data_IF_482871075550
#
_entry.id   IF_482871075550
#
_cell.length_a   1.000
_cell.length_b   1.000
_cell.length_c   1.000
_cell.angle_alpha   90.00
_cell.angle_beta   90.00
_cell.angle_gamma   90.00
#
_symmetry.space_group_name_H-M   'P 1'
#
loop_
_entity.id
_entity.type
_entity.pdbx_description
1 polymer ?
#
# COMPACT_ATOMS: atom_id res chain seq x y z
N UNK A 1 28.63 -22.17 -4.90
CA UNK A 1 27.60 -21.30 -3.70
C UNK A 1 26.49 -21.02 -4.52
N UNK A 2 25.25 -21.56 -4.39
CA UNK A 2 23.59 -21.61 -5.19
C UNK A 2 23.55 -20.34 -5.34
N UNK A 3 23.12 -20.39 -6.54
CA UNK A 3 22.04 -19.25 -7.70
C UNK A 3 20.83 -19.26 -6.97
N UNK A 4 20.61 -17.98 -5.80
CA UNK A 4 19.31 -18.00 -5.18
C UNK A 4 18.90 -16.59 -5.96
N UNK A 5 19.06 -16.43 -7.06
CA UNK A 5 19.13 -15.35 -7.47
C UNK A 5 17.65 -15.13 -9.40
N UNK A 6 17.43 -16.37 -9.57
CA UNK A 6 16.83 -16.36 -11.04
C UNK A 6 14.88 -17.09 -10.42
N UNK A 7 14.68 -17.76 -9.07
CA UNK A 7 13.60 -18.10 -8.75
C UNK A 7 13.01 -17.28 -8.00
N UNK A 8 13.73 -16.19 -7.60
CA UNK A 8 12.91 -15.32 -6.82
C UNK A 8 11.79 -14.18 -7.73
N UNK A 9 12.79 -14.00 -8.85
CA UNK A 9 11.74 -13.17 -9.66
C UNK A 9 10.52 -13.94 -10.79
N UNK A 10 10.37 -15.40 -10.39
CA UNK A 10 9.36 -15.74 -11.50
C UNK A 10 8.84 -15.95 -10.64
N UNK A 11 8.80 -16.35 -9.12
CA UNK A 11 7.48 -16.43 -8.29
C UNK A 11 6.80 -14.96 -7.83
N UNK A 12 7.41 -14.03 -7.67
CA UNK A 12 6.74 -12.88 -7.67
C UNK A 12 6.07 -12.52 -8.95
N UNK A 13 6.22 -12.85 -9.96
CA UNK A 13 5.18 -12.53 -11.60
C UNK A 13 4.07 -13.59 -11.23
N UNK A 14 4.18 -14.71 -10.26
CA UNK A 14 3.27 -15.40 -10.57
C UNK A 14 1.87 -15.39 -9.30
N UNK A 15 2.42 -14.80 -8.78
CA UNK A 15 1.68 -14.90 -7.31
C UNK A 15 0.75 -13.15 -7.16
N UNK A 16 1.51 -11.94 -7.48
CA UNK A 16 1.11 -10.85 -7.26
C UNK A 16 0.73 -10.28 -8.88
N UNK A 17 1.21 -10.59 -9.68
CA UNK A 17 0.20 -9.81 -10.93
C UNK A 17 -0.70 -10.61 -11.58
N UNK A 18 -0.83 -11.85 -11.36
CA UNK A 18 -1.88 -12.63 -12.47
C UNK A 18 -3.18 -12.35 -11.57
N UNK A 19 -3.47 -11.78 -10.40
CA UNK A 19 -4.62 -11.96 -9.97
C UNK A 19 -4.64 -9.87 -9.64
N UNK A 20 -3.79 -9.21 -9.75
CA UNK A 20 -4.13 -7.53 -9.29
C UNK A 20 -4.57 -6.99 -10.66
N UNK A 21 -4.40 -7.29 -11.84
CA UNK A 21 -4.65 -5.85 -13.07
C UNK A 21 -5.96 -6.40 -13.60
N UNK A 22 -6.93 -6.90 -13.04
CA UNK A 22 -8.54 -6.93 -13.63
C UNK A 22 -9.21 -6.75 -12.33
N UNK A 23 -9.74 -5.19 -12.72
CA UNK A 23 -10.81 -4.87 -12.30
C UNK A 23 -11.59 -5.40 -11.03
N UNK A 24 -11.32 -5.31 -9.42
CA UNK A 24 -12.13 -4.90 -8.66
C UNK A 24 -11.44 -4.82 -7.27
N UNK A 25 -11.33 -3.70 -7.00
CA UNK A 25 -9.34 -3.76 -5.61
C UNK A 25 -10.10 -3.70 -4.47
N UNK A 26 -11.50 -4.02 -3.71
CA UNK A 26 -11.79 -3.68 -2.35
C UNK A 26 -11.39 -4.68 -1.42
N UNK A 27 -11.32 -6.13 -1.96
CA UNK A 27 -11.11 -6.90 -1.18
C UNK A 27 -9.52 -7.63 -1.30
N UNK A 28 -8.60 -6.97 -2.14
CA UNK A 28 -7.14 -7.08 -2.41
C UNK A 28 -6.34 -6.69 -1.48
N UNK A 29 -6.42 -5.73 -0.72
CA UNK A 29 -5.61 -5.45 0.57
C UNK A 29 -5.48 -6.30 1.36
N UNK A 30 -6.59 -6.43 1.59
CA UNK A 30 -6.09 -7.65 3.19
C UNK A 30 -5.48 -9.12 2.28
N UNK A 31 -6.03 -9.57 1.02
CA UNK A 31 -5.42 -11.09 0.67
C UNK A 31 -3.95 -10.55 0.54
N UNK A 32 -3.43 -9.31 0.12
CA UNK A 32 -2.31 -8.89 -0.59
C UNK A 32 -1.31 -8.53 0.63
N UNK A 33 -1.57 -8.25 2.00
CA UNK A 33 -1.50 -8.45 3.34
C UNK A 33 -1.12 -10.12 3.87
N UNK A 34 -2.02 -10.28 3.87
CA UNK A 34 -1.69 -11.98 4.31
C UNK A 34 -0.61 -12.65 3.80
N UNK A 35 -0.55 -12.25 2.32
CA UNK A 35 -0.02 -13.01 0.85
C UNK A 35 1.88 -12.33 1.74
N UNK A 36 1.67 -11.26 2.21
CA UNK A 36 3.08 -10.74 2.31
C UNK A 36 3.39 -11.33 3.82
N UNK A 37 2.72 -11.36 4.42
CA UNK A 37 2.86 -12.16 6.20
C UNK A 37 3.19 -13.35 5.74
N UNK A 38 2.84 -14.34 4.82
CA UNK A 38 3.19 -15.86 4.74
C UNK A 38 4.65 -16.29 3.38
N UNK A 39 4.87 -14.88 3.26
CA UNK A 39 6.20 -15.12 2.26
C UNK A 39 7.47 -15.72 2.81
N UNK A 40 7.46 -15.54 4.16
CA UNK A 40 9.14 -15.83 5.22
C UNK A 40 8.56 -17.47 5.46
N UNK A 41 7.39 -17.85 5.31
CA UNK A 41 7.01 -18.99 5.81
C UNK A 41 7.28 -20.12 4.27
N UNK A 42 7.03 -19.48 3.43
CA UNK A 42 7.59 -19.84 1.89
C UNK A 42 8.60 -20.04 1.58
N UNK A 43 9.90 -19.46 2.24
CA UNK A 43 11.40 -19.43 1.94
C UNK A 43 11.39 -17.85 1.22
N UNK A 44 10.52 -16.87 1.03
CA UNK A 44 9.91 -15.56 -0.16
C UNK A 44 10.73 -14.66 0.93
N UNK A 45 11.84 -13.70 0.65
CA UNK A 45 12.12 -12.93 1.87
C UNK A 45 11.34 -11.37 1.05
N UNK A 46 10.42 -10.17 1.73
CA UNK A 46 10.18 -9.55 1.40
C UNK A 46 11.42 -8.54 0.51
N UNK A 47 10.84 -8.01 -0.72
CA UNK A 47 12.04 -6.81 -0.75
C UNK A 47 11.24 -5.40 -1.05
N UNK A 48 12.35 -4.33 -1.29
CA UNK A 48 11.86 -3.28 -1.63
C UNK A 48 10.52 -3.00 -2.48
N UNK A 49 10.43 -4.02 -3.51
CA UNK A 49 9.20 -3.82 -4.72
C UNK A 49 7.76 -4.34 -3.68
N UNK A 50 8.25 -5.26 -2.87
CA UNK A 50 7.32 -6.12 -2.18
C UNK A 50 6.18 -5.03 -1.66
N UNK A 51 6.89 -4.59 -0.39
CA UNK A 51 6.81 -3.37 0.61
C UNK A 51 6.50 -2.17 -0.41
N UNK A 52 6.97 -1.56 -1.63
CA UNK A 52 6.56 -0.61 -2.39
C UNK A 52 4.98 -0.77 -3.05
N UNK A 53 4.44 -2.05 -3.27
CA UNK A 53 3.19 -2.29 -3.65
C UNK A 53 2.01 -2.33 -2.70
N UNK A 54 2.25 -2.89 -1.47
CA UNK A 54 1.70 -2.62 -0.32
C UNK A 54 1.35 -1.25 -0.13
N UNK A 55 2.45 -0.44 0.43
CA UNK A 55 2.35 1.21 0.12
C UNK A 55 1.38 1.91 -0.63
N UNK A 56 1.47 1.58 -1.32
CA UNK A 56 0.69 1.87 -2.93
C UNK A 56 -0.58 1.57 -2.62
N UNK A 57 -0.83 0.72 -1.85
CA UNK A 57 -2.06 -0.32 -2.13
C UNK A 57 -2.93 0.44 -0.57
N UNK A 58 -2.60 0.68 0.28
CA UNK A 58 -2.91 1.54 1.11
C UNK A 58 -2.82 3.21 1.27
N UNK A 59 -2.25 3.57 0.12
CA UNK A 59 -2.31 4.85 -0.49
C UNK A 59 -3.52 5.02 -0.66
N UNK A 60 -4.09 3.79 -1.57
CA UNK A 60 -5.29 4.23 -2.81
C UNK A 60 -6.25 4.36 -2.10
N UNK A 61 -6.50 3.35 -1.10
CA UNK A 61 -7.24 3.19 0.31
C UNK A 61 -7.50 3.90 1.03
N UNK A 62 -6.71 5.07 1.18
CA UNK A 62 -6.78 6.28 2.21
C UNK A 62 -6.51 5.20 3.17
N UNK A 63 -5.39 4.93 3.19
CA UNK A 63 -4.96 4.00 4.20
C UNK A 63 -3.78 4.61 4.87
N UNK A 64 -3.20 5.75 4.39
CA UNK A 64 -1.70 6.31 4.71
C UNK A 64 -1.14 5.80 5.85
N UNK A 65 -1.54 5.68 6.98
CA UNK A 65 -1.08 5.57 8.24
C UNK A 65 -1.01 4.21 8.24
N UNK A 66 -1.36 3.06 7.86
CA UNK A 66 -0.69 1.81 7.41
C UNK A 66 0.41 1.60 6.26
N UNK A 67 0.43 2.45 5.30
CA UNK A 67 1.64 2.77 4.48
C UNK A 67 2.87 3.44 5.48
N UNK A 68 2.63 4.01 6.43
CA UNK A 68 3.66 4.25 7.16
C UNK A 68 4.29 3.30 8.14
N UNK A 69 3.25 2.84 8.94
CA UNK A 69 3.96 1.25 9.47
C UNK A 69 4.77 0.42 8.96
N UNK A 70 4.37 0.02 7.70
CA UNK A 70 5.03 -0.70 6.48
C UNK A 70 6.12 -0.19 6.45
N UNK A 71 6.25 1.26 6.26
CA UNK A 71 7.25 1.78 6.14
C UNK A 71 8.80 1.30 7.45
N UNK A 72 7.73 1.98 8.80
CA UNK A 72 8.96 1.13 9.82
C UNK A 72 9.05 -0.16 9.51
N UNK A 73 8.51 -1.03 9.46
CA UNK A 73 8.96 -2.64 8.79
C UNK A 73 9.54 -2.59 7.77
N UNK A 74 9.99 -1.98 7.17
CA UNK A 74 11.22 -1.42 5.70
C UNK A 74 12.54 -1.71 6.45
N UNK A 75 12.04 -0.19 7.45
CA UNK A 75 13.57 0.07 7.97
C UNK A 75 14.22 -0.81 9.12
N UNK A 76 13.39 -1.40 9.97
CA UNK A 76 13.53 -2.83 11.20
C UNK A 76 14.09 -3.69 9.80
N UNK A 77 13.87 -4.23 9.17
CA UNK A 77 13.89 -5.09 8.25
C UNK A 77 15.14 -5.38 7.27
N UNK A 78 15.99 -3.70 7.54
CA UNK A 78 17.22 -3.50 6.92
C UNK A 78 17.20 -2.89 5.14
N UNK A 79 15.86 -3.01 4.78
CA UNK A 79 15.48 -2.26 3.58
C UNK A 79 15.37 -0.90 3.16
N UNK A 80 16.01 -0.46 2.70
CA UNK A 80 16.12 0.68 2.17
C UNK A 80 14.78 1.19 1.27
N UNK A 81 13.95 2.36 1.79
CA UNK A 81 13.03 2.84 1.46
C UNK A 81 13.10 3.10 0.35
N UNK A 82 12.99 3.37 -0.79
CA UNK A 82 12.88 4.32 -2.10
C UNK A 82 12.35 5.99 -1.88
N UNK A 83 12.62 6.43 -2.65
CA UNK A 83 11.89 8.44 -2.99
C UNK A 83 10.86 7.85 -3.59
N UNK A 84 10.65 6.98 -4.18
CA UNK A 84 8.90 6.45 -4.56
C UNK A 84 8.33 6.48 -3.68
N UNK A 85 8.27 5.53 -2.82
CA UNK A 85 7.60 5.16 -1.44
C UNK A 85 7.20 6.28 -0.60
N UNK A 86 8.11 7.31 -0.40
CA UNK A 86 8.13 8.29 0.57
C UNK A 86 6.98 9.45 0.09
N UNK A 87 6.85 10.22 -1.75
CA UNK A 87 6.74 10.56 -2.33
C UNK A 87 5.34 9.71 -2.56
N UNK A 88 4.36 8.81 -2.62
CA UNK A 88 3.04 8.26 -2.86
C UNK A 88 2.69 8.25 -1.16
N UNK A 89 3.42 8.33 0.08
CA UNK A 89 2.51 8.41 1.31
C UNK A 89 2.90 10.18 1.24
N UNK A 90 3.60 11.48 1.06
CA UNK A 90 3.10 12.45 0.82
C UNK A 90 1.89 12.98 0.05
N UNK A 91 2.11 12.18 -1.08
CA UNK A 91 0.93 12.57 -1.89
C UNK A 91 -0.02 12.17 -1.40
N UNK A 92 -0.53 11.06 -0.64
CA UNK A 92 -1.38 10.89 -0.42
C UNK A 92 -2.42 11.54 1.15
N UNK A 93 -1.35 11.41 2.07
CA UNK A 93 -1.78 12.60 3.27
C UNK A 93 -2.02 13.67 2.73
N UNK A 94 -1.68 14.59 1.54
CA UNK A 94 -1.82 15.58 1.63
C UNK A 94 -3.44 15.26 0.82
N UNK A 95 -4.17 14.46 -0.22
CA UNK A 95 -4.94 14.05 -0.68
C UNK A 95 -5.99 14.14 0.17
N UNK A 96 -5.64 13.22 1.67
CA UNK A 96 -6.56 12.90 2.50
C UNK A 96 -6.97 14.45 3.70
N UNK A 97 -5.80 15.17 3.85
CA UNK A 97 -5.78 16.21 4.54
C UNK A 97 -6.82 17.27 3.33
N UNK A 98 -6.42 17.64 2.29
CA UNK A 98 -7.14 18.25 1.56
C UNK A 98 -9.23 17.81 1.48
N UNK A 99 -9.27 16.33 1.33
CA UNK A 99 -10.66 15.58 1.38
C UNK A 99 -11.29 16.07 2.33
N UNK A 100 -10.55 15.92 3.81
CA UNK A 100 -11.34 16.56 5.27
C UNK A 100 -11.38 17.98 5.36
N UNK A 101 -10.59 19.22 4.53
CA UNK A 101 -11.23 20.35 4.35
C UNK A 101 -12.23 20.66 3.87
N UNK A 102 -12.12 19.91 2.77
CA UNK A 102 -13.53 20.38 1.88
C UNK A 102 -15.00 19.16 2.42
N UNK A 103 -14.76 18.14 3.31
CA UNK A 103 -15.92 17.82 4.04
C UNK A 103 -16.00 18.79 5.33
N UNK A 104 -14.95 18.99 5.82
CA UNK A 104 -15.57 20.35 7.02
C UNK A 104 -16.44 21.49 5.88
N UNK A 105 -15.92 22.00 5.68
CA UNK A 105 -16.78 23.20 4.61
C UNK A 105 -17.71 22.95 4.07
N UNK A 106 -17.92 21.61 3.36
CA UNK A 106 -19.64 21.48 3.41
C UNK A 106 -20.40 21.21 3.65
N UNK A 107 -20.15 20.25 4.84
CA UNK A 107 -21.14 19.68 5.57
C UNK A 107 -21.91 20.56 6.48
N UNK A 108 -21.46 21.72 7.03
CA UNK A 108 -22.18 22.77 7.65
C UNK A 108 -23.09 23.61 6.40
N UNK A 109 -23.04 23.51 5.04
CA UNK A 109 -23.56 24.00 3.95
C UNK A 109 -24.68 23.52 3.52
N UNK A 110 -24.58 22.01 3.55
CA UNK A 110 -25.79 20.91 3.49
C UNK A 110 -26.71 21.08 4.09
N UNK A 111 -26.08 21.38 5.63
CA UNK A 111 -27.04 21.79 7.03
C UNK A 111 -28.30 22.42 6.82
N UNK A 112 -27.47 23.44 6.11
CA UNK A 112 -28.46 24.82 6.22
C UNK A 112 -29.10 24.90 5.00
N UNK A 113 -29.24 24.05 4.08
CA UNK A 113 -29.75 23.75 3.13
C UNK A 113 -31.55 22.77 3.45
N UNK A 114 -31.07 22.18 4.20
CA UNK A 114 -32.17 20.69 4.80
C UNK A 114 -32.99 21.64 5.41
N UNK A 115 -32.89 22.46 6.61
CA UNK A 115 -33.59 22.93 7.24
C UNK A 115 -33.82 24.89 7.03
N UNK A 116 -34.26 25.22 5.59
CA UNK A 116 -34.35 25.82 5.00
C UNK A 116 -35.66 25.86 3.98
#
# INVERSE_FOLDING_TARGET
>A
MHTVDDETHSFFRIVVLKEFSIKDFRCCLEDARELFDKMPEKGCLSNEFSFGILVRGYCRFGLANKGLELLDEMRSSGILSNRVVYNTLISSFYKEANMQAAASNVLPTLSLLILG
#
